data_IF_673901158363
#
_entry.id   IF_673901158363
#
_cell.length_a   1.000
_cell.length_b   1.000
_cell.length_c   1.000
_cell.angle_alpha   90.00
_cell.angle_beta   90.00
_cell.angle_gamma   90.00
#
_symmetry.space_group_name_H-M   'P 1'
#
loop_
_entity.id
_entity.type
_entity.pdbx_description
1 polymer ?
#
# COMPACT_ATOMS: atom_id res chain seq x y z
N UNK A 1 -5.13 4.76 -28.48
CA UNK A 1 -5.29 3.94 -27.67
C UNK A 1 -5.97 2.25 -27.72
N UNK A 2 -5.47 1.34 -27.77
CA UNK A 2 -5.68 -0.40 -28.00
C UNK A 2 -6.82 -0.39 -27.51
N UNK A 3 -7.65 -1.03 -28.34
CA UNK A 3 -9.03 -1.30 -28.38
C UNK A 3 -9.12 -2.43 -27.17
N UNK A 4 -7.93 -3.35 -27.11
CA UNK A 4 -8.03 -4.42 -26.35
C UNK A 4 -7.84 -3.96 -24.64
N UNK A 5 -6.63 -2.88 -24.34
CA UNK A 5 -7.13 -1.67 -23.76
C UNK A 5 -8.19 -1.53 -22.83
N UNK A 6 -8.38 -1.27 -23.69
CA UNK A 6 -10.05 -0.47 -23.09
C UNK A 6 -11.11 -1.73 -22.70
N UNK A 7 -10.84 -2.48 -23.32
CA UNK A 7 -11.93 -4.02 -23.13
C UNK A 7 -11.81 -4.65 -21.74
N UNK A 8 -10.52 -4.68 -22.33
CA UNK A 8 -9.90 -5.16 -20.44
C UNK A 8 -10.04 -4.58 -19.39
N UNK A 9 -9.89 -3.38 -19.94
CA UNK A 9 -10.00 -2.00 -18.28
C UNK A 9 -11.83 -1.68 -17.71
N UNK A 10 -12.70 -1.49 -18.90
CA UNK A 10 -13.96 -2.05 -18.88
C UNK A 10 -14.40 -3.48 -18.28
N UNK A 11 -13.75 -4.35 -18.72
CA UNK A 11 -14.43 -5.64 -18.15
C UNK A 11 -13.58 -5.46 -16.66
N UNK A 12 -12.67 -5.78 -15.98
CA UNK A 12 -12.30 -5.42 -15.00
C UNK A 12 -12.85 -4.58 -14.12
N UNK A 13 -13.57 -2.96 -14.45
CA UNK A 13 -14.22 -2.16 -13.71
C UNK A 13 -15.27 -3.02 -13.33
N UNK A 14 -15.86 -4.01 -14.03
CA UNK A 14 -17.34 -4.49 -14.05
C UNK A 14 -16.99 -5.29 -12.60
N UNK A 15 -16.34 -6.67 -13.25
CA UNK A 15 -15.88 -7.24 -12.05
C UNK A 15 -15.95 -7.12 -10.57
N UNK A 16 -14.78 -6.06 -10.51
CA UNK A 16 -14.54 -5.24 -9.31
C UNK A 16 -15.51 -4.48 -8.99
N UNK A 17 -16.52 -3.95 -9.81
CA UNK A 17 -17.66 -2.86 -8.93
C UNK A 17 -19.30 -4.36 -8.76
N UNK A 18 -19.26 -4.74 -9.29
CA UNK A 18 -19.94 -6.32 -9.00
C UNK A 18 -18.99 -7.13 -7.39
N UNK A 19 -17.65 -7.14 -7.18
CA UNK A 19 -17.13 -7.47 -6.22
C UNK A 19 -17.62 -6.61 -5.02
N UNK A 20 -17.33 -4.90 -5.19
CA UNK A 20 -17.88 -4.54 -4.20
C UNK A 20 -18.55 -4.31 -3.29
N UNK A 21 -19.90 -4.47 -4.48
CA UNK A 21 -21.48 -4.33 -4.70
C UNK A 21 -22.12 -5.60 -3.59
N UNK A 22 -21.14 -6.83 -3.87
CA UNK A 22 -21.29 -7.97 -3.32
C UNK A 22 -20.39 -8.28 -1.58
N UNK A 23 -19.38 -7.38 -1.35
CA UNK A 23 -19.02 -7.11 0.04
C UNK A 23 -19.52 -6.46 0.57
N UNK A 24 -20.27 -5.33 0.51
CA UNK A 24 -21.42 -4.85 0.86
C UNK A 24 -22.44 -5.35 1.77
N UNK A 25 -22.91 -6.85 0.99
CA UNK A 25 -23.88 -8.01 1.33
C UNK A 25 -23.79 -8.29 2.19
N UNK A 26 -22.28 -9.05 2.78
CA UNK A 26 -21.65 -9.53 3.48
C UNK A 26 -22.04 -9.30 4.92
N UNK A 27 -22.81 -10.84 5.59
CA UNK A 27 -23.53 -10.57 7.15
C UNK A 27 -22.36 -10.71 8.01
N UNK A 28 -21.23 -11.19 7.79
CA UNK A 28 -19.88 -11.07 8.63
C UNK A 28 -19.10 -9.99 8.68
N UNK A 29 -18.42 -9.76 9.76
CA UNK A 29 -17.27 -8.94 9.35
C UNK A 29 -15.82 -9.80 8.98
N UNK A 30 -15.84 -10.97 9.40
CA UNK A 30 -14.49 -11.35 9.36
C UNK A 30 -14.85 -12.65 8.24
N UNK A 31 -14.22 -12.93 6.60
CA UNK A 31 -14.04 -13.14 5.53
C UNK A 31 -13.68 -14.68 6.04
N UNK A 32 -13.83 -15.47 5.50
CA UNK A 32 -13.71 -17.07 5.51
C UNK A 32 -13.43 -17.49 4.14
N UNK A 33 -12.66 -18.50 4.23
CA UNK A 33 -12.04 -18.93 3.34
C UNK A 33 -13.01 -19.31 1.97
N UNK A 34 -14.50 -19.44 1.90
CA UNK A 34 -15.16 -19.66 1.18
C UNK A 34 -15.43 -17.89 0.81
N UNK A 35 -15.52 -16.97 1.56
CA UNK A 35 -15.85 -15.97 0.77
C UNK A 35 -14.31 -15.60 -0.27
N UNK A 36 -13.17 -15.71 0.68
CA UNK A 36 -11.83 -15.27 -0.31
C UNK A 36 -12.41 -16.51 -1.84
N UNK A 37 -12.70 -17.42 -1.83
CA UNK A 37 -12.69 -18.66 -2.90
C UNK A 37 -13.79 -17.91 -4.18
N UNK A 38 -14.95 -17.61 -3.23
CA UNK A 38 -16.12 -16.81 -4.08
C UNK A 38 -16.00 -15.69 -4.64
N UNK A 39 -15.01 -15.01 -4.01
CA UNK A 39 -14.87 -13.72 -4.68
C UNK A 39 -13.51 -13.38 -5.41
N UNK A 40 -12.58 -14.66 -5.80
CA UNK A 40 -11.26 -14.25 -6.57
C UNK A 40 -10.23 -13.60 -5.42
N UNK A 41 -10.25 -14.09 -4.17
CA UNK A 41 -9.57 -13.05 -3.35
C UNK A 41 -7.98 -14.01 -2.87
N UNK A 42 -6.96 -13.88 -3.48
CA UNK A 42 -5.70 -14.68 -3.22
C UNK A 42 -5.15 -13.66 -1.79
N UNK A 43 -4.94 -14.34 -0.54
CA UNK A 43 -4.45 -13.94 0.39
C UNK A 43 -3.09 -14.42 0.28
N UNK A 44 -2.03 -13.46 0.51
CA UNK A 44 -0.34 -13.94 1.63
C UNK A 44 -0.21 -13.01 2.14
N UNK A 45 1.02 -13.39 3.06
CA UNK A 45 1.52 -12.72 3.92
C UNK A 45 2.84 -11.47 3.24
N UNK A 46 2.34 -10.36 4.08
CA UNK A 46 3.42 -9.47 3.66
C UNK A 46 4.41 -9.76 4.42
N UNK A 47 5.93 -9.73 4.16
CA UNK A 47 6.88 -9.71 5.20
C UNK A 47 7.30 -7.48 5.20
N UNK A 48 7.54 -6.88 6.22
CA UNK A 48 7.57 -5.94 6.89
C UNK A 48 9.28 -5.68 6.55
N UNK A 49 10.22 -6.63 6.31
CA UNK A 49 11.48 -6.63 6.72
C UNK A 49 12.33 -6.55 5.14
N UNK A 50 13.36 -5.74 5.12
CA UNK A 50 13.96 -5.81 3.98
C UNK A 50 14.57 -6.67 2.99
N UNK A 51 15.15 -7.81 3.65
CA UNK A 51 15.59 -8.64 3.48
C UNK A 51 14.71 -9.56 2.54
N UNK A 52 13.51 -10.10 3.10
CA UNK A 52 12.49 -10.61 2.07
C UNK A 52 11.96 -10.42 1.39
N UNK A 53 12.11 -8.75 1.56
CA UNK A 53 11.38 -8.11 0.08
C UNK A 53 12.28 -8.34 -0.97
N UNK A 54 13.85 -8.72 -0.92
CA UNK A 54 14.42 -8.72 -1.78
C UNK A 54 14.85 -10.13 -2.49
N UNK A 55 14.10 -11.22 -1.79
CA UNK A 55 14.00 -12.50 -2.04
C UNK A 55 12.99 -13.43 -2.65
N UNK A 56 11.52 -12.94 -2.36
CA UNK A 56 10.61 -12.82 -2.64
C UNK A 56 10.11 -12.70 -4.42
N UNK A 57 9.82 -13.71 -4.66
CA UNK A 57 9.61 -13.34 -6.44
C UNK A 57 8.19 -12.87 -6.39
N UNK A 58 7.82 -12.74 -5.52
CA UNK A 58 6.07 -11.93 -5.34
C UNK A 58 6.09 -10.53 -6.50
N UNK A 59 4.43 -10.39 -6.69
CA UNK A 59 4.85 -8.96 -7.59
C UNK A 59 4.79 -7.88 -6.41
N UNK A 60 5.41 -6.58 -6.31
CA UNK A 60 5.61 -5.68 -5.12
C UNK A 60 5.43 -4.34 -6.35
N UNK A 61 3.99 -3.34 -5.49
CA UNK A 61 3.31 -2.50 -6.01
C UNK A 61 4.52 -1.02 -5.23
N UNK A 62 5.05 -1.53 -3.99
CA UNK A 62 5.35 -0.61 -2.93
C UNK A 62 6.32 -0.96 -2.50
N UNK A 63 7.43 -0.27 -1.84
CA UNK A 63 8.97 -0.65 -1.27
C UNK A 63 8.96 0.36 -0.04
N UNK A 64 9.41 -0.01 0.90
CA UNK A 64 9.71 0.56 1.83
C UNK A 64 11.09 1.47 1.93
N UNK A 65 10.75 3.08 1.87
CA UNK A 65 11.82 3.72 1.88
C UNK A 65 13.03 3.11 2.80
N UNK A 66 14.18 3.28 2.12
CA UNK A 66 15.35 2.64 2.58
C UNK A 66 15.72 3.29 3.82
N UNK A 67 16.21 2.26 5.16
CA UNK A 67 17.10 2.78 6.28
C UNK A 67 17.99 4.31 6.28
N UNK A 68 18.79 4.07 5.38
CA UNK A 68 19.74 4.81 5.08
C UNK A 68 18.87 6.49 4.53
N UNK A 69 17.40 6.45 3.97
CA UNK A 69 16.98 7.83 3.46
C UNK A 69 16.32 8.15 4.16
N UNK A 70 15.82 6.93 5.01
CA UNK A 70 14.72 7.78 6.19
C UNK A 70 15.48 7.93 7.22
N UNK A 71 16.61 7.72 8.02
CA UNK A 71 17.06 8.14 8.93
C UNK A 71 17.60 9.94 8.52
N UNK A 72 17.28 10.09 7.59
CA UNK A 72 17.85 11.29 7.27
C UNK A 72 16.61 12.65 7.26
N UNK A 73 15.37 11.93 7.72
CA UNK A 73 14.26 12.67 7.79
C UNK A 73 14.13 12.67 9.64
N UNK A 74 13.85 14.10 10.16
CA UNK A 74 13.78 13.74 11.24
C UNK A 74 12.58 13.57 11.94
N UNK A 75 12.22 12.68 12.45
CA UNK A 75 10.74 12.28 13.14
C UNK A 75 10.57 12.88 14.64
N UNK A 76 10.22 14.02 14.90
CA UNK A 76 10.01 14.73 16.01
C UNK A 76 9.39 12.73 17.47
N UNK A 77 9.87 12.66 18.06
CA UNK A 77 9.18 11.81 19.09
C UNK A 77 7.77 12.16 19.55
N UNK A 78 6.94 11.46 19.39
CA UNK A 78 5.33 11.77 19.89
C UNK A 78 4.65 10.85 21.25
N UNK A 79 4.12 11.79 21.82
CA UNK A 79 3.52 10.03 22.80
C UNK A 79 1.85 10.26 21.98
N UNK A 80 1.60 9.48 22.67
CA UNK A 80 0.24 8.41 21.79
C UNK A 80 -0.50 8.71 23.40
N UNK A 81 -1.73 9.44 22.56
CA UNK A 81 -2.60 9.36 23.92
C UNK A 81 -3.08 8.13 24.66
N UNK A 82 -3.42 8.78 25.52
CA UNK A 82 -4.01 7.32 26.58
C UNK A 82 -5.00 7.13 26.09
N UNK A 83 -4.97 5.54 25.71
CA UNK A 83 -5.82 4.65 25.45
C UNK A 83 -7.42 4.85 26.36
N UNK A 84 -8.14 4.98 25.28
CA UNK A 84 -9.76 5.57 26.34
C UNK A 84 -10.65 4.32 25.68
N UNK A 85 -11.02 2.68 26.39
CA UNK A 85 -11.69 1.85 26.14
C UNK A 85 -12.84 2.36 25.84
N UNK A 86 -13.42 3.08 26.17
CA UNK A 86 -15.00 3.89 26.03
C UNK A 86 -14.75 4.60 24.81
N UNK A 87 -14.01 5.03 24.02
CA UNK A 87 -13.97 6.14 23.23
C UNK A 87 -12.86 5.22 22.17
N UNK A 88 -13.70 4.27 21.36
CA UNK A 88 -12.75 3.37 20.54
C UNK A 88 -12.21 4.56 18.99
N UNK A 89 -13.27 4.90 18.72
CA UNK A 89 -13.39 6.08 17.78
C UNK A 89 -11.72 7.35 17.99
N UNK A 90 -12.01 7.39 19.33
CA UNK A 90 -10.79 8.38 19.35
C UNK A 90 -9.52 7.62 19.37
N UNK A 91 -9.46 6.78 19.95
CA UNK A 91 -8.37 5.48 19.83
C UNK A 91 -7.74 5.53 18.39
N UNK A 92 -8.60 5.40 17.37
CA UNK A 92 -7.90 4.97 16.36
C UNK A 92 -8.19 6.19 15.20
N UNK A 93 -8.60 7.16 15.21
CA UNK A 93 -8.68 8.57 14.90
C UNK A 93 -7.26 8.88 15.44
N UNK A 94 -7.31 8.93 16.79
CA UNK A 94 -5.89 9.25 17.41
C UNK A 94 -5.01 9.23 17.05
N UNK A 95 -4.48 7.72 16.80
CA UNK A 95 -3.06 7.28 16.57
C UNK A 95 -3.59 7.29 14.60
N UNK A 96 -4.40 7.10 13.89
CA UNK A 96 -4.16 7.70 12.40
C UNK A 96 -3.96 9.35 12.18
N UNK A 97 -4.31 10.08 13.51
CA UNK A 97 -3.71 11.27 13.16
C UNK A 97 -2.62 11.84 13.48
N UNK A 98 -1.80 11.12 14.29
CA UNK A 98 -0.59 11.06 15.17
C UNK A 98 0.34 10.04 14.02
N UNK A 99 -0.30 9.38 13.51
CA UNK A 99 0.88 8.40 12.33
C UNK A 99 1.28 9.67 11.34
N UNK A 100 -0.18 10.56 10.86
CA UNK A 100 -0.03 11.19 10.38
C UNK A 100 0.24 12.42 10.27
N UNK A 101 0.63 13.23 11.73
CA UNK A 101 1.44 14.32 12.25
C UNK A 101 2.74 13.88 11.86
N UNK A 102 2.91 12.64 12.73
CA UNK A 102 4.46 12.26 12.32
C UNK A 102 4.65 12.32 10.71
N UNK A 103 3.97 12.50 10.04
CA UNK A 103 4.49 12.73 8.56
C UNK A 103 4.05 14.17 7.74
N UNK A 104 3.86 14.69 8.72
CA UNK A 104 3.44 15.99 8.79
C UNK A 104 4.09 17.48 9.08
N UNK A 105 4.89 17.05 10.39
CA UNK A 105 5.63 18.05 11.24
C UNK A 105 6.96 17.68 11.96
N UNK A 106 7.72 16.90 10.46
CA UNK A 106 8.62 16.01 10.71
C UNK A 106 9.97 16.62 9.96
N UNK A 107 10.13 17.84 9.69
CA UNK A 107 11.58 18.56 9.24
C UNK A 107 11.90 19.60 10.80
N UNK A 108 13.15 19.69 11.12
CA UNK A 108 13.86 20.57 12.29
C UNK A 108 13.69 22.08 11.43
N UNK A 109 13.43 22.93 12.43
CA UNK A 109 13.09 24.58 11.64
C UNK A 109 14.33 24.91 11.24
N UNK A 110 15.64 25.11 11.95
CA UNK A 110 16.93 24.63 11.18
C UNK A 110 17.34 24.03 9.98
N UNK A 111 16.71 22.80 9.61
CA UNK A 111 16.80 22.09 8.00
C UNK A 111 15.62 22.78 6.92
N UNK A 112 15.00 23.33 7.43
CA UNK A 112 13.26 23.94 7.02
C UNK A 112 14.67 24.72 5.65
N UNK A 113 14.52 24.65 4.66
CA UNK A 113 14.11 25.45 3.27
C UNK A 113 13.12 26.74 3.40
N UNK A 114 13.32 28.18 3.29
CA UNK A 114 12.71 29.63 3.89
C UNK A 114 11.53 29.39 3.53
N UNK A 115 10.67 29.57 4.24
CA UNK A 115 9.09 30.01 4.45
C UNK A 115 7.80 29.08 4.15
N UNK A 116 8.12 28.05 3.79
CA UNK A 116 6.53 27.24 3.01
C UNK A 116 6.38 26.18 4.20
N UNK A 117 5.40 25.71 5.07
CA UNK A 117 4.85 24.57 5.75
C UNK A 117 5.15 23.27 5.08
N UNK A 118 6.19 22.66 5.70
CA UNK A 118 7.14 22.25 5.61
C UNK A 118 6.61 20.56 6.41
N UNK A 119 6.34 19.63 5.33
CA UNK A 119 5.68 18.35 5.76
C UNK A 119 6.79 17.31 4.76
N UNK A 120 6.82 16.53 6.08
CA UNK A 120 7.43 15.09 4.97
C UNK A 120 7.29 14.45 3.67
N UNK A 121 5.70 15.26 3.96
CA UNK A 121 4.85 14.48 1.96
C UNK A 121 5.67 15.66 0.89
N UNK A 122 5.86 16.56 1.50
CA UNK A 122 6.77 17.43 0.94
C UNK A 122 8.26 17.50 0.46
N UNK A 123 8.64 15.84 1.20
CA UNK A 123 9.92 14.99 0.70
C UNK A 123 9.68 13.94 -0.22
N UNK A 124 8.37 13.43 -0.07
CA UNK A 124 7.95 12.58 -1.01
C UNK A 124 7.36 12.70 -2.24
N UNK A 125 7.15 11.42 -3.35
CA UNK A 125 6.41 11.39 -4.27
C UNK A 125 4.89 11.89 -3.40
N UNK A 126 4.64 11.75 -2.68
CA UNK A 126 2.99 11.58 -2.05
C UNK A 126 2.27 12.81 -2.07
N UNK A 127 0.87 13.60 -2.41
CA UNK A 127 0.28 14.22 -2.26
C UNK A 127 -1.27 13.55 -1.64
N UNK A 128 -1.79 15.10 -0.80
CA UNK A 128 -2.81 14.86 -0.29
C UNK A 128 -3.70 14.79 -1.46
N UNK A 129 -4.52 13.55 -1.67
CA UNK A 129 -5.71 13.54 -2.81
C UNK A 129 -6.94 14.09 -1.78
N UNK A 130 -7.45 15.21 -2.98
CA UNK A 130 -8.55 16.30 -2.56
C UNK A 130 -9.35 15.17 -3.01
N UNK A 131 -9.83 14.08 -2.30
CA UNK A 131 -10.98 13.44 -2.61
C UNK A 131 -12.08 13.92 -1.86
N UNK A 132 -12.50 14.85 -2.42
CA UNK A 132 -13.95 15.76 -1.55
C UNK A 132 -14.30 14.59 -0.47
N UNK A 133 -14.63 14.34 0.33
CA UNK A 133 -15.18 13.67 0.91
C UNK A 133 -16.53 12.92 0.76
N UNK A 134 -16.82 11.84 -0.72
CA UNK A 134 -17.77 11.53 -1.28
C UNK A 134 -18.15 10.03 -0.36
N UNK A 135 -18.44 10.66 1.10
CA UNK A 135 -19.43 9.74 1.80
C UNK A 135 -20.40 8.76 0.92
N UNK A 136 -20.46 7.48 0.37
CA UNK A 136 -20.94 6.56 0.62
C UNK A 136 -20.56 5.56 0.67
N UNK A 137 -21.55 4.33 1.59
CA UNK A 137 -21.23 3.40 1.19
C UNK A 137 -19.91 2.47 2.80
N UNK A 138 -20.21 2.84 3.71
CA UNK A 138 -20.49 2.15 5.00
C UNK A 138 -20.66 2.40 5.67
N UNK A 139 -22.09 2.08 6.28
CA UNK A 139 -22.30 2.70 7.70
C UNK A 139 -21.87 3.21 8.74
N UNK A 140 -21.66 4.49 8.58
CA UNK A 140 -22.84 5.36 9.07
C UNK A 140 -22.72 6.73 7.77
N UNK A 141 -23.97 6.80 7.48
CA UNK A 141 -24.25 8.60 7.34
C UNK A 141 -24.87 8.43 8.67
N UNK A 142 -24.56 9.54 9.43
CA UNK A 142 -25.04 10.68 10.38
C UNK A 142 -24.37 11.92 10.13
N UNK A 143 -24.45 13.22 10.29
CA UNK A 143 -24.13 14.20 11.25
C UNK A 143 -24.70 13.81 12.73
N UNK A 144 -23.31 14.36 13.47
CA UNK A 144 -23.45 14.32 14.93
C UNK A 144 -22.29 14.27 15.37
N UNK A 145 -21.95 14.98 16.24
CA UNK A 145 -20.17 14.82 17.44
C UNK A 145 -20.66 13.62 17.50
N UNK A 146 -19.84 12.73 17.20
CA UNK A 146 -19.50 11.60 17.87
C UNK A 146 -20.37 10.22 17.85
N UNK A 147 -20.76 10.13 16.69
CA UNK A 147 -21.18 8.59 16.05
C UNK A 147 -19.97 7.31 16.30
N UNK A 148 -20.74 6.69 17.19
CA UNK A 148 -19.60 5.22 18.08
C UNK A 148 -19.74 3.61 17.24
N UNK A 149 -20.75 3.92 16.36
CA UNK A 149 -21.21 2.90 15.63
C UNK A 149 -21.01 2.60 14.18
N UNK A 150 -19.31 3.04 13.86
CA UNK A 150 -19.16 2.33 12.51
C UNK A 150 -18.01 1.07 12.46
N UNK A 151 -17.91 0.51 11.58
CA UNK A 151 -17.31 -0.82 11.56
C UNK A 151 -15.76 -0.18 10.72
N UNK A 152 -16.22 0.56 9.92
CA UNK A 152 -14.92 1.27 9.40
C UNK A 152 -15.08 2.37 8.60
N UNK A 153 -13.96 3.69 8.34
CA UNK A 153 -14.06 4.93 7.74
C UNK A 153 -12.99 4.93 6.72
N UNK A 154 -12.83 5.71 6.26
CA UNK A 154 -11.38 6.04 5.54
C UNK A 154 -11.30 7.71 5.78
N UNK A 155 -10.08 7.53 6.57
CA UNK A 155 -9.18 8.36 7.47
C UNK A 155 -8.81 9.43 6.42
N UNK A 156 -8.15 9.19 5.72
CA UNK A 156 -7.36 9.56 4.41
C UNK A 156 -6.64 8.97 3.33
N UNK A 157 -6.53 9.57 2.19
CA UNK A 157 -5.84 9.09 1.31
C UNK A 157 -5.17 9.80 0.70
N UNK A 158 -3.54 9.28 0.41
CA UNK A 158 -2.32 9.62 -0.61
C UNK A 158 -2.68 9.19 -2.05
N UNK A 159 -2.12 10.17 -2.91
CA UNK A 159 -1.87 9.75 -4.26
C UNK A 159 -0.52 10.19 -4.19
N UNK A 160 0.21 9.84 -5.63
CA UNK A 160 1.41 9.73 -5.81
C UNK A 160 1.00 10.99 -6.98
N UNK A 161 1.99 12.01 -6.61
CA UNK A 161 2.23 13.28 -7.44
C UNK A 161 2.78 12.89 -8.47
N UNK A 162 1.95 13.56 -9.46
CA UNK A 162 1.87 13.59 -10.85
C UNK A 162 1.27 12.50 -11.81
N UNK A 163 0.57 13.09 -12.91
CA UNK A 163 -1.07 12.70 -13.51
C UNK A 163 -1.18 11.23 -13.39
N UNK A 164 -0.14 10.13 -13.85
CA UNK A 164 0.01 9.25 -14.32
C UNK A 164 0.21 8.17 -13.27
N UNK A 165 0.58 8.18 -12.11
CA UNK A 165 0.58 6.95 -10.80
C UNK A 165 -0.23 6.33 -10.11
N UNK A 166 -0.66 5.64 -10.64
CA UNK A 166 -2.02 4.70 -10.31
C UNK A 166 -1.60 4.09 -9.05
N UNK A 167 -0.41 4.60 -8.23
CA UNK A 167 -0.71 4.24 -6.77
C UNK A 167 -1.24 4.93 -5.83
N UNK A 168 -1.99 4.27 -4.69
CA UNK A 168 -2.14 4.75 -3.63
C UNK A 168 -2.27 4.40 -2.28
N UNK A 169 -2.29 5.32 -1.21
CA UNK A 169 -2.17 4.86 0.20
C UNK A 169 -3.03 5.07 0.88
N UNK A 170 -3.99 4.44 1.31
CA UNK A 170 -5.08 4.68 1.97
C UNK A 170 -4.75 4.45 3.47
N UNK A 171 -5.83 5.23 4.27
CA UNK A 171 -5.96 5.02 5.75
C UNK A 171 -7.25 4.88 6.32
N UNK A 172 -7.39 3.58 6.92
CA UNK A 172 -8.49 3.36 7.40
C UNK A 172 -8.77 2.85 8.92
N UNK A 173 -9.75 3.74 9.37
CA UNK A 173 -9.79 3.44 10.61
C UNK A 173 -11.05 2.40 10.93
N UNK A 174 -10.72 1.08 11.54
CA UNK A 174 -11.90 0.56 12.05
C UNK A 174 -12.27 0.31 13.79
N UNK A 175 -13.16 0.02 13.94
CA UNK A 175 -13.60 0.18 15.53
C UNK A 175 -13.74 -1.07 16.11
N UNK A 176 -12.67 -1.93 15.43
CA UNK A 176 -12.64 -3.36 16.24
C UNK A 176 -11.24 -3.56 16.90
N UNK A 177 -11.23 -5.07 17.44
CA UNK A 177 -10.08 -5.49 18.47
C UNK A 177 -9.92 -6.44 17.46
N UNK A 178 -8.62 -6.68 17.03
CA UNK A 178 -8.20 -7.58 16.54
C UNK A 178 -7.87 -9.13 17.98
N UNK A 179 -8.46 -10.26 17.50
CA UNK A 179 -8.08 -11.36 18.19
C UNK A 179 -6.53 -12.17 17.28
N UNK A 180 -6.31 -12.39 18.42
CA UNK A 180 -4.53 -13.43 17.56
C UNK A 180 -4.86 -14.55 17.10
N UNK A 181 -6.04 -14.84 16.61
CA UNK A 181 -6.47 -15.70 15.56
C UNK A 181 -6.73 -15.28 14.12
N UNK A 182 -6.55 -13.99 13.96
CA UNK A 182 -7.25 -13.52 12.87
C UNK A 182 -5.98 -12.51 12.16
N UNK A 183 -4.94 -12.97 12.45
CA UNK A 183 -3.58 -12.20 12.09
C UNK A 183 -3.78 -11.74 10.48
N UNK A 184 -3.82 -12.69 9.48
CA UNK A 184 -4.46 -12.98 8.08
C UNK A 184 -5.88 -13.20 7.52
N UNK A 185 -6.23 -12.97 8.67
CA UNK A 185 -7.78 -12.62 8.34
C UNK A 185 -8.46 -11.29 7.87
N UNK A 186 -8.99 -10.87 6.57
CA UNK A 186 -9.61 -10.16 6.66
C UNK A 186 -10.76 -9.27 6.57
N UNK A 187 -10.91 -8.13 6.98
CA UNK A 187 -12.34 -8.02 7.10
C UNK A 187 -13.09 -7.23 5.98
N UNK A 188 -14.62 -7.37 6.10
CA UNK A 188 -15.38 -6.80 4.88
C UNK A 188 -15.10 -5.30 5.15
N UNK A 189 -15.05 -4.59 5.59
CA UNK A 189 -14.34 -2.87 5.53
C UNK A 189 -12.63 -2.93 5.01
N UNK A 190 -11.92 -3.63 5.11
CA UNK A 190 -10.76 -3.41 4.48
C UNK A 190 -10.83 -3.55 3.14
N UNK A 191 -11.56 -4.94 2.74
CA UNK A 191 -12.13 -5.43 1.10
C UNK A 191 -13.06 -4.58 0.43
N UNK A 192 -13.92 -3.58 1.06
CA UNK A 192 -14.73 -2.97 0.60
C UNK A 192 -14.37 -1.21 0.50
N UNK A 193 -13.04 -1.18 1.34
CA UNK A 193 -12.26 0.08 1.03
C UNK A 193 -11.60 -0.03 0.37
N UNK A 194 -10.30 -1.18 -0.26
CA UNK A 194 -9.75 -1.46 -1.46
C UNK A 194 -10.13 -1.63 -2.73
N UNK A 195 -11.47 -1.75 -2.89
CA UNK A 195 -12.37 -2.39 -4.01
C UNK A 195 -12.49 -0.62 -4.04
N UNK A 196 -13.47 0.01 -3.90
CA UNK A 196 -13.60 1.49 -3.46
C UNK A 196 -12.30 2.18 -4.08
N UNK A 197 -11.34 2.47 -3.43
CA UNK A 197 -9.89 2.69 -3.35
C UNK A 197 -9.59 2.41 -5.63
N UNK A 198 -9.31 1.03 -5.60
CA UNK A 198 -9.00 0.70 -6.86
C UNK A 198 -10.24 1.45 -7.86
N UNK A 199 -11.68 1.40 -7.62
CA UNK A 199 -12.63 1.31 -8.63
C UNK A 199 -12.38 3.25 -8.89
N UNK A 200 -12.33 3.73 -7.74
CA UNK A 200 -12.12 5.42 -8.14
C UNK A 200 -10.93 5.78 -8.67
N UNK A 201 -9.85 4.93 -8.18
CA UNK A 201 -8.44 5.10 -9.30
C UNK A 201 -9.08 4.96 -10.60
N UNK A 202 -9.18 3.76 -10.43
CA UNK A 202 -9.70 3.49 -12.40
C UNK A 202 -11.06 4.51 -12.89
N UNK A 203 -11.51 4.87 -12.45
CA UNK A 203 -12.14 6.31 -13.17
C UNK A 203 -11.75 7.58 -13.28
N UNK A 204 -10.77 8.07 -12.28
CA UNK A 204 -10.04 9.02 -12.51
C UNK A 204 -8.82 9.05 -13.27
N UNK A 205 -8.21 7.66 -13.74
CA UNK A 205 -7.03 7.36 -14.13
C UNK A 205 -7.40 7.47 -15.93
N UNK A 206 -8.71 7.76 -16.59
CA UNK A 206 -9.19 7.91 -17.66
C UNK A 206 -7.99 8.27 -18.95
N UNK A 207 -7.18 8.61 -17.98
CA UNK A 207 -6.08 9.46 -19.66
C UNK A 207 -4.73 8.34 -19.38
N UNK A 208 -4.82 7.56 -18.39
CA UNK A 208 -3.24 6.60 -18.52
C UNK A 208 -3.29 5.42 -19.17
N UNK A 209 -2.18 5.00 -19.45
CA UNK A 209 -1.89 3.77 -20.06
C UNK A 209 -2.18 2.23 -18.77
N UNK A 210 -2.22 3.04 -17.92
CA UNK A 210 -2.35 1.47 -16.26
C UNK A 210 -3.52 0.78 -16.95
N UNK A 211 -3.14 -0.61 -16.52
CA UNK A 211 -4.19 -1.22 -16.16
C UNK A 211 -4.34 -2.27 -14.92
N UNK A 212 -3.06 -1.70 -14.36
CA UNK A 212 -2.89 -2.26 -12.69
C UNK A 212 -3.07 -0.97 -11.51
N UNK A 213 -3.97 -0.92 -10.37
CA UNK A 213 -4.17 0.38 -9.46
C UNK A 213 -3.70 -0.20 -8.39
N UNK A 214 -2.88 -0.26 -7.65
CA UNK A 214 -1.96 -1.08 -6.54
C UNK A 214 -2.76 0.21 -5.26
N UNK A 215 -2.82 -0.64 -4.61
CA UNK A 215 -3.33 0.28 -2.97
C UNK A 215 -2.63 -0.27 -2.00
N UNK A 216 -2.20 0.34 -1.44
CA UNK A 216 -1.49 0.23 -0.04
C UNK A 216 -2.35 0.57 1.31
N UNK A 217 -3.08 0.28 1.92
CA UNK A 217 -3.97 0.37 2.94
C UNK A 217 -3.08 0.38 3.91
N UNK A 218 -2.56 1.68 5.53
CA UNK A 218 -3.29 1.18 6.65
C UNK A 218 -4.05 0.72 7.09
N UNK A 219 -4.47 -0.03 7.76
CA UNK A 219 -5.78 -0.46 8.65
C UNK A 219 -5.29 -0.31 9.92
N UNK A 220 -5.93 0.79 10.43
CA UNK A 220 -6.05 1.18 11.82
C UNK A 220 -7.29 0.44 12.52
N UNK A 221 -6.60 -0.17 13.56
CA UNK A 221 -7.77 -1.61 14.40
C UNK A 221 -7.49 -0.81 15.73
N UNK A 222 -7.51 0.98 16.38
CA UNK A 222 -7.80 0.88 17.86
C UNK A 222 -6.99 1.71 17.81
N UNK A 223 -5.68 0.55 18.54
CA UNK A 223 -3.96 0.51 19.02
C UNK A 223 -3.61 -0.47 17.56
N UNK A 224 -3.77 -1.29 16.97
CA UNK A 224 -3.05 -1.90 16.23
C UNK A 224 -3.37 -1.34 15.04
N UNK A 225 -2.49 -1.93 14.01
CA UNK A 225 -2.35 -1.62 12.51
C UNK A 225 -1.31 -2.29 12.30
N UNK A 226 -2.02 -2.62 10.69
CA UNK A 226 -1.46 -3.50 9.97
C UNK A 226 -1.08 -2.60 8.36
N UNK A 227 -0.32 -3.10 7.72
CA UNK A 227 -0.30 -2.90 6.48
C UNK A 227 -1.35 -3.90 5.15
N UNK A 228 -1.92 -3.95 4.44
CA UNK A 228 -2.72 -4.49 3.22
C UNK A 228 -2.18 -3.62 2.09
N UNK A 229 -1.48 -4.70 0.98
CA UNK A 229 -0.91 -3.82 -0.55
C UNK A 229 -2.32 -4.66 -0.99
N UNK A 230 -2.79 -3.99 -1.78
CA UNK A 230 -3.81 -4.97 -2.88
C UNK A 230 -4.12 -4.36 -4.35
N UNK A 231 -4.00 -5.24 -5.60
CA UNK A 231 -3.68 -4.68 -6.68
C UNK A 231 -4.70 -6.08 -7.82
N UNK A 232 -5.17 -5.54 -8.30
CA UNK A 232 -6.16 -6.78 -9.21
C UNK A 232 -5.61 -7.01 -10.39
N UNK A 233 -5.14 -8.78 -10.73
CA UNK A 233 -4.23 -8.64 -11.91
C UNK A 233 -5.34 -9.21 -13.35
N UNK A 234 -6.40 -9.13 -13.28
CA UNK A 234 -7.29 -9.16 -14.14
C UNK A 234 -8.35 -10.54 -14.07
N UNK A 235 -8.18 -11.40 -12.92
CA UNK A 235 -8.73 -12.46 -12.78
C UNK A 235 -8.62 -12.68 -11.01
N UNK A 236 -7.55 -12.56 -10.13
CA UNK A 236 -7.91 -12.32 -9.17
C UNK A 236 -7.31 -10.63 -8.24
N UNK A 237 -8.10 -10.47 -7.05
CA UNK A 237 -7.74 -9.32 -6.08
C UNK A 237 -6.33 -10.44 -5.27
N UNK A 238 -5.17 -9.86 -5.78
CA UNK A 238 -4.56 -10.02 -4.66
C UNK A 238 -4.17 -9.31 -3.46
N UNK A 239 -3.73 -9.60 -2.46
CA UNK A 239 -4.24 -8.97 -0.91
C UNK A 239 -2.87 -9.74 -0.19
N UNK A 240 -2.39 -8.82 0.11
CA UNK A 240 -1.21 -8.80 1.14
C UNK A 240 -0.66 -8.40 2.06
N UNK A 241 -1.11 -9.23 3.54
CA UNK A 241 -1.43 -8.55 4.88
C UNK A 241 0.46 -8.81 5.63
N UNK A 242 0.37 -7.89 6.24
CA UNK A 242 1.18 -7.46 7.49
C UNK A 242 0.46 -8.06 8.48
N UNK A 243 1.38 -9.07 9.50
CA UNK A 243 0.58 -9.00 10.87
C UNK A 243 0.27 -7.19 11.68
N UNK A 244 -0.48 -7.38 12.36
CA UNK A 244 -0.63 -6.75 13.76
C UNK A 244 0.37 -5.95 14.02
N UNK A 245 0.59 -4.55 13.89
CA UNK A 245 1.62 -4.03 15.00
C UNK A 245 0.77 -3.29 16.27
N UNK A 246 1.75 -3.81 17.06
CA UNK A 246 0.51 -3.13 18.25
C UNK A 246 1.39 -2.15 18.93
N UNK A 247 0.62 -0.47 18.70
CA UNK A 247 0.72 0.34 18.76
C UNK A 247 0.17 0.99 20.42
N UNK A 248 -0.37 0.31 21.23
CA UNK A 248 -0.28 0.81 22.35
C UNK A 248 0.72 1.50 23.17
N UNK A 249 2.01 1.48 23.48
CA UNK A 249 3.12 1.64 23.83
C UNK A 249 3.54 1.95 22.64
N UNK A 250 4.10 3.49 22.88
CA UNK A 250 5.31 3.48 21.33
C UNK A 250 6.31 3.15 21.05
N UNK A 251 6.81 2.34 20.20
CA UNK A 251 8.02 1.95 19.83
C UNK A 251 8.17 2.87 18.65
N UNK A 252 9.99 3.14 19.06
CA UNK A 252 10.22 3.79 17.85
C UNK A 252 10.27 3.14 16.66
N UNK A 253 10.88 1.86 16.93
CA UNK A 253 11.28 0.65 15.46
C UNK A 253 9.90 0.64 14.46
N UNK A 254 8.71 0.06 15.26
CA UNK A 254 7.67 -0.12 14.89
C UNK A 254 7.33 0.76 13.90
N UNK A 255 7.38 2.41 14.82
CA UNK A 255 6.76 3.50 13.87
C UNK A 255 7.25 3.39 13.13
N UNK A 256 9.11 3.85 12.65
CA UNK A 256 9.70 3.85 11.67
C UNK A 256 9.62 2.73 10.49
N UNK A 257 9.21 1.48 11.24
CA UNK A 257 8.55 0.59 10.30
C UNK A 257 7.61 0.86 9.30
N UNK A 258 6.80 0.78 9.99
CA UNK A 258 5.19 1.40 9.28
C UNK A 258 5.88 2.81 8.21
N UNK A 259 5.83 4.27 8.65
CA UNK A 259 6.31 5.03 8.22
C UNK A 259 7.11 4.80 7.17
N UNK A 260 8.26 4.32 6.88
CA UNK A 260 9.13 3.48 5.70
C UNK A 260 8.57 3.21 4.67
N UNK A 261 7.16 2.12 5.19
CA UNK A 261 6.00 1.93 4.29
C UNK A 261 5.21 2.62 3.21
N UNK A 262 4.47 3.55 4.13
CA UNK A 262 3.71 4.69 3.60
C UNK A 262 4.64 5.25 2.84
N UNK A 263 5.74 5.98 3.17
CA UNK A 263 6.74 6.78 2.46
C UNK A 263 7.38 6.31 1.43
N UNK A 264 7.30 5.16 1.31
CA UNK A 264 8.16 4.28 0.41
C UNK A 264 7.36 4.84 -1.17
N UNK A 265 8.43 4.49 -2.06
CA UNK A 265 8.18 5.42 -3.28
C UNK A 265 7.25 3.99 -3.99
N UNK A 266 6.43 4.44 -4.90
CA UNK A 266 5.45 3.57 -6.00
C UNK A 266 6.40 2.56 -6.86
N UNK A 267 6.43 1.29 -7.03
CA UNK A 267 6.98 0.58 -7.63
C UNK A 267 6.11 -0.19 -8.45
N UNK A 268 6.95 -0.98 -9.28
CA UNK A 268 6.22 -2.35 -10.12
C UNK A 268 5.74 -1.69 -11.62
N UNK A 269 5.61 -2.80 -12.45
CA UNK A 269 4.89 -2.15 -14.05
C UNK A 269 2.79 -2.12 -13.59
N UNK A 270 2.82 -1.07 -13.82
CA UNK A 270 1.23 -0.62 -13.63
C UNK A 270 0.75 -1.00 -14.88
N UNK A 271 1.49 -0.63 -15.90
CA UNK A 271 0.64 -0.32 -17.65
C UNK A 271 0.84 -2.04 -18.70
N UNK A 272 1.36 -2.94 -17.51
CA UNK A 272 1.27 -4.09 -18.23
C UNK A 272 -0.30 -4.59 -18.43
N UNK A 273 -0.77 -5.15 -19.24
CA UNK A 273 -1.94 -5.87 -19.56
C UNK A 273 -2.04 -7.19 -18.62
N UNK A 274 -2.90 -6.57 -18.36
CA UNK A 274 -4.08 -7.88 -16.85
C UNK A 274 -4.32 -9.09 -17.61
N UNK A 275 -4.00 -10.10 -16.81
CA UNK A 275 -3.50 -11.42 -17.17
C UNK A 275 -2.66 -11.66 -17.72
N UNK A 276 -1.91 -10.82 -17.73
CA UNK A 276 -0.04 -11.19 -18.23
C UNK A 276 0.50 -12.23 -17.33
N UNK A 277 1.43 -12.87 -17.62
CA UNK A 277 2.30 -13.44 -16.33
C UNK A 277 3.00 -12.16 -15.86
N UNK A 278 2.84 -12.01 -14.52
CA UNK A 278 3.64 -11.17 -13.99
C UNK A 278 5.22 -11.46 -14.03
N UNK A 279 6.23 -10.27 -14.35
CA UNK A 279 7.37 -11.34 -14.74
C UNK A 279 8.14 -11.74 -13.80
N UNK A 280 7.57 -12.33 -12.47
CA UNK A 280 8.44 -12.77 -11.57
C UNK A 280 7.30 -14.22 -11.00
N UNK A 281 6.39 -14.47 -12.29
CA UNK A 281 5.72 -15.92 -11.42
C UNK A 281 6.35 -17.35 -12.16
N UNK A 282 7.73 -17.16 -12.52
CA UNK A 282 8.19 -18.47 -13.58
C UNK A 282 7.83 -19.79 -12.42
N UNK A 283 7.39 -20.80 -12.78
CA UNK A 283 7.65 -22.14 -12.15
C UNK A 283 8.80 -22.51 -12.74
N UNK A 284 9.19 -23.54 -11.64
CA UNK A 284 10.52 -23.60 -12.07
C UNK A 284 10.98 -24.84 -13.51
N UNK A 285 9.75 -24.92 -13.94
CA UNK A 285 9.91 -25.88 -15.30
C UNK A 285 10.01 -25.43 -16.78
N UNK A 286 10.39 -24.31 -16.80
CA UNK A 286 10.83 -23.41 -18.19
C UNK A 286 12.18 -22.95 -18.41
N UNK A 287 13.09 -23.48 -17.16
CA UNK A 287 14.40 -22.82 -17.11
C UNK A 287 15.63 -23.69 -18.37
N UNK A 288 14.92 -24.90 -18.69
CA UNK A 288 15.83 -25.78 -19.71
C UNK A 288 15.34 -26.24 -20.69
N UNK A 289 15.57 -25.06 -21.70
CA UNK A 289 15.56 -25.63 -23.07
C UNK A 289 16.19 -24.46 -23.82
N UNK A 290 17.19 -23.71 -23.87
CA UNK A 290 18.22 -23.17 -24.88
C UNK A 290 20.08 -23.54 -25.23
N UNK A 291 20.50 -23.81 -26.20
CA UNK A 291 21.91 -24.40 -26.37
C UNK A 291 22.88 -23.31 -26.51
N UNK A 292 23.73 -23.30 -25.53
CA UNK A 292 24.81 -23.08 -25.56
C UNK A 292 25.70 -22.73 -27.06
N UNK A 293 26.39 -21.51 -27.79
CA UNK A 293 27.33 -21.48 -28.72
C UNK A 293 28.68 -20.82 -28.27
N UNK A 294 29.42 -21.89 -28.18
CA UNK A 294 31.25 -22.10 -28.42
C UNK A 294 31.74 -20.40 -28.20
N UNK A 295 32.68 -19.92 -27.46
CA UNK A 295 34.00 -19.74 -27.50
C UNK A 295 34.28 -19.30 -28.82
N UNK A 296 35.15 -18.65 -28.92
CA UNK A 296 36.36 -18.25 -29.90
C UNK A 296 37.44 -17.45 -29.33
N UNK A 297 37.76 -17.98 -28.42
CA UNK A 297 39.40 -16.94 -27.77
C UNK A 297 40.33 -15.93 -29.28
N UNK A 298 40.66 -15.02 -28.80
CA UNK A 298 42.25 -14.59 -29.09
C UNK A 298 42.85 -14.02 -27.79
N UNK A 299 44.07 -13.85 -28.25
CA UNK A 299 45.27 -13.72 -27.30
C UNK A 299 45.83 -12.64 -27.38
N UNK A 300 46.66 -11.58 -26.58
CA UNK A 300 47.93 -10.74 -26.65
C UNK A 300 47.52 -9.65 -27.13
N UNK A 301 48.38 -8.56 -26.35
CA UNK A 301 49.70 -8.77 -25.94
C UNK A 301 49.70 -7.31 -24.92
N UNK A 302 50.80 -7.16 -23.93
CA UNK A 302 51.63 -6.64 -22.83
C UNK A 302 52.26 -5.82 -23.75
N UNK A 303 52.37 -4.25 -22.76
CA UNK A 303 53.23 -3.70 -22.96
C UNK A 303 53.03 -2.57 -21.95
N UNK A 304 54.23 -2.60 -20.77
CA UNK A 304 54.52 -1.95 -19.81
C UNK A 304 55.13 -0.36 -19.86
N UNK A 305 54.87 0.59 -19.45
CA UNK A 305 56.02 1.23 -18.63
C UNK A 305 55.46 2.33 -17.90
N UNK A 306 56.05 2.29 -16.58
CA UNK A 306 56.11 2.91 -15.69
C UNK A 306 56.13 4.77 -15.35
N UNK A 307 56.17 5.51 -14.03
CA UNK A 307 55.68 6.92 -13.99
C UNK A 307 56.41 7.45 -13.84
N UNK A 308 55.64 8.97 -13.46
CA UNK A 308 56.01 10.23 -12.42
C UNK A 308 55.35 11.29 -12.35
N UNK A 309 54.97 11.44 -10.87
CA UNK A 309 54.97 12.93 -10.66
C UNK A 309 54.62 14.27 -11.41
N UNK A 310 53.95 14.86 -11.23
CA UNK A 310 53.83 16.47 -10.08
C UNK A 310 52.60 16.71 -9.76
#
# INVERSE_FOLDING_TARGET
MDEGFKQRLRDNYWYLRELFASSLKLDHIYLNDGDLKKYGIKVSQLSLSEEEAKTSQAVHFFKPLPSKDFEKLYLSPFTLPPYEPECGICNALGLANHVLESLGDTIPIEKRPSKKKFSVLTCTVWDLAGYGLRTADGLCETRGKMATDYEWRIHQVLSAAGTNEPHIVLFSVHNLVPEANQELTLTRGEITLLLRMILERMESASDGECEIFPVLMVSLFLRHVRLVQAYFDGEFLHMKIAPFINLTTYDKGKVDLLLRHILGNPVGNTRMPTKSVLPNTQTPAQAQAQPNPAQKSTTKTKIQSRPAHR
#
